data_IF_638334910746
#
_entry.id   IF_638334910746
#
_cell.length_a   1.000
_cell.length_b   1.000
_cell.length_c   1.000
_cell.angle_alpha   90.00
_cell.angle_beta   90.00
_cell.angle_gamma   90.00
#
_symmetry.space_group_name_H-M   'P 1'
#
loop_
_entity.id
_entity.type
_entity.pdbx_description
1 polymer ?
#
# COMPACT_ATOMS: atom_id res chain seq x y z
N UNK A 1 31.14 65.38 -5.28
CA UNK A 1 31.83 64.23 -4.83
C UNK A 1 31.02 63.37 -3.68
N UNK A 2 29.78 64.31 -3.05
CA UNK A 2 29.07 63.60 -2.50
C UNK A 2 27.96 62.72 -2.91
N UNK A 3 27.58 63.16 -4.45
CA UNK A 3 26.95 62.75 -5.04
C UNK A 3 27.30 60.89 -5.42
N UNK A 4 28.39 60.77 -5.45
CA UNK A 4 29.11 59.71 -6.28
C UNK A 4 29.36 59.19 -4.94
N UNK A 5 29.55 59.45 -4.01
CA UNK A 5 29.54 58.88 -2.82
C UNK A 5 27.95 58.06 -2.11
N UNK A 6 27.30 58.81 -2.40
CA UNK A 6 25.98 58.32 -2.37
C UNK A 6 25.30 56.79 -2.90
N UNK A 7 25.75 57.04 -4.71
CA UNK A 7 25.55 56.32 -5.37
C UNK A 7 26.52 54.60 -5.29
N UNK A 8 27.63 54.96 -4.47
CA UNK A 8 28.50 54.02 -4.62
C UNK A 8 28.22 53.34 -3.13
N UNK A 9 27.29 53.77 -2.36
CA UNK A 9 26.84 53.40 -1.00
C UNK A 9 25.44 52.84 -1.54
N UNK A 10 25.29 53.11 -2.33
CA UNK A 10 23.63 52.26 -2.29
C UNK A 10 23.91 51.18 -3.76
N UNK A 11 24.88 51.13 -4.09
CA UNK A 11 25.15 50.17 -5.18
C UNK A 11 26.10 49.00 -4.38
N UNK A 12 27.17 49.17 -3.50
CA UNK A 12 27.36 48.19 -2.37
C UNK A 12 25.67 47.67 -1.18
N UNK A 13 25.09 48.40 -1.20
CA UNK A 13 24.02 48.16 -0.49
C UNK A 13 23.23 47.04 -1.38
N UNK A 14 22.90 47.61 -2.13
CA UNK A 14 22.48 46.33 -3.69
C UNK A 14 22.95 45.50 -3.93
N UNK A 15 24.47 45.40 -3.87
CA UNK A 15 25.51 43.74 -4.11
C UNK A 15 25.20 42.76 -2.65
N UNK A 16 25.12 43.85 -1.83
CA UNK A 16 24.99 42.70 -0.69
C UNK A 16 23.85 42.02 -0.48
N UNK A 17 22.89 42.26 -1.45
CA UNK A 17 21.47 40.94 -1.33
C UNK A 17 21.70 39.43 -1.53
N UNK A 18 21.86 38.85 -0.36
CA UNK A 18 21.55 37.59 -0.51
C UNK A 18 20.29 37.25 -0.71
N UNK A 19 19.78 36.17 -1.94
CA UNK A 19 18.35 35.76 -2.26
C UNK A 19 18.30 34.05 -1.28
N UNK A 20 17.06 33.67 -1.15
CA UNK A 20 17.38 32.82 -0.26
C UNK A 20 17.27 31.91 -1.28
N UNK A 21 17.11 31.43 -2.64
CA UNK A 21 17.73 30.21 -3.00
C UNK A 21 19.14 30.09 -3.61
N UNK A 22 20.21 30.75 -2.92
CA UNK A 22 21.49 30.22 -3.10
C UNK A 22 21.33 29.43 -1.60
N UNK A 23 20.92 29.45 -0.56
CA UNK A 23 21.30 28.54 0.64
C UNK A 23 20.55 27.20 0.04
N UNK A 24 19.76 27.45 -0.72
CA UNK A 24 18.60 26.05 -0.96
C UNK A 24 19.55 24.99 -1.77
N UNK A 25 19.99 23.49 -1.16
CA UNK A 25 20.66 22.51 -2.40
C UNK A 25 19.55 22.61 -3.11
N UNK A 26 19.89 22.36 -4.61
CA UNK A 26 19.09 22.47 -5.75
C UNK A 26 19.29 20.39 -6.22
N UNK A 27 18.48 20.21 -6.85
CA UNK A 27 18.80 18.36 -7.43
C UNK A 27 19.82 18.89 -8.74
N UNK A 28 20.73 18.00 -9.26
CA UNK A 28 21.96 18.86 -10.13
C UNK A 28 21.35 18.42 -11.98
N UNK A 29 22.02 19.53 -12.53
CA UNK A 29 21.46 20.19 -13.18
C UNK A 29 21.01 18.50 -14.86
N UNK A 30 21.85 17.56 -14.39
CA UNK A 30 21.84 16.27 -15.35
C UNK A 30 20.21 15.67 -15.21
N UNK A 31 20.08 15.67 -13.64
CA UNK A 31 18.82 14.80 -13.11
C UNK A 31 17.87 15.65 -13.44
N UNK A 32 17.74 17.13 -13.23
CA UNK A 32 17.07 18.25 -13.66
C UNK A 32 16.18 17.88 -15.26
N UNK A 33 16.84 17.95 -16.38
CA UNK A 33 17.46 17.53 -17.74
C UNK A 33 16.27 16.37 -17.80
N UNK A 34 16.81 14.89 -17.44
CA UNK A 34 16.68 14.07 -17.58
C UNK A 34 15.05 14.10 -16.75
N UNK A 35 14.92 14.43 -15.81
CA UNK A 35 13.36 14.13 -15.14
C UNK A 35 12.22 14.84 -15.31
N UNK A 36 12.78 16.52 -15.77
CA UNK A 36 11.76 17.70 -15.56
C UNK A 36 10.94 16.88 -16.99
N UNK A 37 9.69 17.63 -17.42
CA UNK A 37 9.16 17.45 -18.09
C UNK A 37 9.22 18.62 -19.47
N UNK A 38 9.37 18.34 -20.62
CA UNK A 38 9.48 19.74 -21.50
C UNK A 38 8.99 21.09 -21.34
N UNK A 39 7.70 20.56 -20.44
CA UNK A 39 6.85 22.18 -20.22
C UNK A 39 7.56 22.99 -19.38
N UNK A 40 8.78 22.61 -18.48
CA UNK A 40 9.12 23.05 -17.63
C UNK A 40 10.56 23.42 -17.74
N UNK A 41 11.18 22.10 -18.08
CA UNK A 41 12.49 22.21 -18.22
C UNK A 41 13.40 23.52 -19.79
N UNK A 42 11.64 23.57 -20.87
CA UNK A 42 12.20 24.57 -21.78
C UNK A 42 13.65 24.37 -22.19
N UNK A 43 13.71 23.46 -22.32
CA UNK A 43 16.05 23.26 -23.28
C UNK A 43 16.54 24.35 -23.73
N UNK A 44 15.05 24.50 -24.65
CA UNK A 44 15.59 26.22 -26.13
C UNK A 44 15.77 27.26 -24.99
N UNK A 45 15.13 27.55 -24.60
CA UNK A 45 14.99 29.27 -23.30
C UNK A 45 16.24 28.73 -22.18
N UNK A 46 16.10 27.59 -21.55
CA UNK A 46 17.24 27.19 -20.61
C UNK A 46 18.71 27.29 -20.44
N UNK A 47 18.91 26.45 -21.56
CA UNK A 47 20.39 26.44 -22.21
C UNK A 47 21.42 27.55 -22.26
N UNK A 48 20.46 28.69 -22.73
CA UNK A 48 21.16 29.85 -23.12
C UNK A 48 21.25 30.76 -22.23
N UNK A 49 20.12 31.00 -21.34
CA UNK A 49 19.99 32.01 -20.14
C UNK A 49 20.41 30.89 -18.29
N UNK A 50 21.03 31.31 -17.88
CA UNK A 50 21.36 31.09 -16.71
C UNK A 50 20.14 30.91 -15.33
N UNK A 51 19.96 32.58 -15.84
CA UNK A 51 18.44 32.57 -14.93
C UNK A 51 17.65 32.24 -15.29
N UNK A 52 17.33 31.71 -16.42
CA UNK A 52 15.93 30.74 -16.63
C UNK A 52 16.15 29.79 -15.70
N UNK A 53 17.12 29.09 -16.28
CA UNK A 53 17.28 27.59 -15.76
C UNK A 53 17.38 27.62 -14.36
N UNK A 54 17.86 28.39 -13.73
CA UNK A 54 17.38 28.56 -12.52
C UNK A 54 16.51 28.62 -11.42
N UNK A 55 15.51 29.37 -12.37
CA UNK A 55 13.99 29.58 -12.21
C UNK A 55 12.76 28.79 -12.65
N UNK A 56 13.42 27.64 -14.05
CA UNK A 56 12.75 26.65 -14.24
C UNK A 56 13.16 25.32 -13.21
N UNK A 57 14.46 25.16 -12.47
CA UNK A 57 15.16 24.26 -11.06
C UNK A 57 14.22 24.60 -9.84
N UNK A 58 13.97 26.39 -9.82
CA UNK A 58 13.23 25.79 -8.74
C UNK A 58 12.17 25.53 -8.81
N UNK A 59 10.88 26.06 -10.28
CA UNK A 59 9.67 25.93 -10.21
C UNK A 59 9.44 24.21 -10.44
N UNK A 60 10.47 23.28 -11.12
CA UNK A 60 10.20 21.85 -10.80
C UNK A 60 10.57 21.35 -9.34
N UNK A 61 11.47 21.64 -8.44
CA UNK A 61 11.48 21.64 -7.24
C UNK A 61 10.21 21.46 -6.30
N UNK A 62 9.56 22.80 -6.65
CA UNK A 62 8.57 23.24 -5.94
C UNK A 62 7.27 22.31 -6.35
N UNK A 63 7.09 21.77 -7.79
CA UNK A 63 6.49 21.05 -8.24
C UNK A 63 5.88 19.61 -7.89
N UNK A 64 7.61 18.81 -7.73
CA UNK A 64 8.31 17.76 -6.99
C UNK A 64 7.58 18.06 -5.75
N UNK A 65 8.30 18.80 -4.86
CA UNK A 65 7.59 19.08 -3.45
C UNK A 65 5.92 18.76 -3.40
N UNK A 66 5.36 19.34 -3.68
CA UNK A 66 4.13 19.38 -4.07
C UNK A 66 3.29 18.09 -4.26
N UNK A 67 3.64 17.42 -5.34
CA UNK A 67 3.42 16.06 -5.46
C UNK A 67 3.63 14.78 -4.65
N UNK A 68 4.97 15.42 -3.98
CA UNK A 68 5.33 14.39 -3.03
C UNK A 68 4.55 14.23 -1.64
N UNK A 69 4.36 15.84 -1.43
CA UNK A 69 3.74 15.82 0.00
C UNK A 69 1.94 15.16 -0.54
N UNK A 70 1.42 15.39 -1.88
CA UNK A 70 0.27 15.24 -2.08
C UNK A 70 0.15 13.24 -1.93
N UNK A 71 1.26 12.75 -2.89
CA UNK A 71 1.58 11.08 -2.32
C UNK A 71 1.62 10.88 -0.98
N UNK A 72 2.03 11.65 -0.17
CA UNK A 72 2.28 11.25 1.12
C UNK A 72 1.33 11.42 1.95
N UNK A 73 0.37 12.33 1.57
CA UNK A 73 -0.90 12.47 2.60
C UNK A 73 -2.11 11.39 2.32
N UNK A 74 -1.90 10.77 0.77
CA UNK A 74 -2.95 9.81 0.27
C UNK A 74 -2.51 8.78 0.91
N UNK A 75 -0.86 7.91 0.95
CA UNK A 75 -0.49 7.17 1.63
C UNK A 75 -0.73 7.19 3.09
N UNK A 76 -1.09 8.12 3.59
CA UNK A 76 -1.13 8.23 5.15
C UNK A 76 -2.99 7.93 5.68
N UNK A 77 -3.53 8.40 4.75
CA UNK A 77 -4.89 7.79 4.37
C UNK A 77 -5.63 6.94 3.89
N UNK A 78 -5.06 6.11 3.14
CA UNK A 78 -4.88 4.50 3.46
C UNK A 78 -4.09 3.70 4.26
N UNK A 79 -2.94 4.16 4.55
CA UNK A 79 -2.77 3.27 6.04
C UNK A 79 -3.84 3.29 7.00
N UNK A 80 -4.29 4.42 7.05
CA UNK A 80 -5.58 4.78 8.04
C UNK A 80 -6.62 3.71 7.74
N UNK A 81 -7.32 3.74 6.71
CA UNK A 81 -8.48 3.18 5.93
C UNK A 81 -7.73 1.45 6.40
N UNK A 82 -6.89 1.25 5.82
CA UNK A 82 -6.45 -0.14 6.33
C UNK A 82 -6.23 -0.61 7.75
N UNK A 83 -5.82 0.57 8.70
CA UNK A 83 -5.80 -0.04 9.86
C UNK A 83 -6.92 -0.25 10.34
N UNK A 84 -8.19 0.71 10.29
CA UNK A 84 -9.92 0.62 10.66
C UNK A 84 -10.00 -0.97 10.04
N UNK A 85 -10.30 -1.13 8.90
CA UNK A 85 -10.48 -2.93 8.43
C UNK A 85 -9.66 -3.28 9.01
N UNK A 86 -8.42 -3.55 9.45
CA UNK A 86 -8.13 -4.68 10.22
C UNK A 86 -8.95 -4.52 11.34
N UNK A 87 -9.10 -3.82 12.43
CA UNK A 87 -9.81 -3.94 13.43
C UNK A 87 -11.13 -3.78 13.60
N UNK A 88 -11.96 -3.54 12.55
CA UNK A 88 -13.35 -4.30 11.82
C UNK A 88 -13.36 -5.58 11.83
N UNK A 89 -12.20 -5.90 11.26
CA UNK A 89 -12.31 -7.40 11.01
C UNK A 89 -11.81 -8.38 12.11
N UNK A 90 -11.10 -8.01 13.05
CA UNK A 90 -10.30 -7.99 14.37
C UNK A 90 -11.43 -8.37 15.43
N UNK A 91 -12.43 -7.49 15.35
CA UNK A 91 -13.67 -6.91 16.40
C UNK A 91 -14.53 -8.62 15.72
N UNK A 92 -14.64 -8.68 14.62
CA UNK A 92 -15.47 -9.27 13.85
C UNK A 92 -15.15 -10.69 14.06
N UNK A 93 -13.95 -11.44 14.19
CA UNK A 93 -13.38 -12.77 14.28
C UNK A 93 -13.29 -12.61 15.68
N UNK A 94 -13.18 -11.94 16.36
CA UNK A 94 -13.24 -12.04 18.00
C UNK A 94 -14.91 -12.57 18.84
N UNK A 95 -15.47 -11.53 17.85
CA UNK A 95 -17.45 -12.06 18.04
C UNK A 95 -17.56 -13.08 17.84
N UNK A 96 -16.99 -13.60 16.36
CA UNK A 96 -17.05 -14.91 16.09
C UNK A 96 -16.73 -16.32 16.89
N UNK A 97 -15.41 -16.09 16.78
CA UNK A 97 -14.72 -17.34 17.43
C UNK A 97 -15.34 -18.20 18.70
N UNK A 98 -15.99 -17.30 19.55
CA UNK A 98 -17.27 -18.05 20.50
C UNK A 98 -18.00 -18.63 20.37
N UNK A 99 -19.09 -17.84 18.80
CA UNK A 99 -19.97 -18.62 18.80
C UNK A 99 -19.78 -19.98 17.84
N UNK A 100 -18.77 -19.68 17.08
CA UNK A 100 -18.21 -21.14 16.19
C UNK A 100 -17.81 -22.23 17.63
N UNK A 101 -17.41 -21.66 18.67
CA UNK A 101 -16.78 -22.92 19.91
C UNK A 101 -17.86 -23.07 20.16
N UNK A 102 -19.11 -22.51 20.64
CA UNK A 102 -20.45 -22.78 21.28
C UNK A 102 -21.07 -23.97 20.29
N UNK A 103 -21.43 -23.85 19.17
CA UNK A 103 -21.82 -24.53 17.74
C UNK A 103 -21.10 -25.59 17.84
N UNK A 104 -19.32 -25.61 17.50
CA UNK A 104 -18.69 -26.78 18.30
C UNK A 104 -18.94 -27.84 18.65
N UNK A 105 -19.34 -26.78 20.53
CA UNK A 105 -19.42 -27.84 21.58
C UNK A 105 -21.12 -28.61 22.06
N UNK A 106 -21.77 -27.75 21.62
CA UNK A 106 -23.39 -28.28 20.87
C UNK A 106 -23.48 -29.12 20.20
N UNK A 107 -22.47 -29.74 19.46
CA UNK A 107 -22.56 -30.62 18.07
C UNK A 107 -21.34 -31.95 18.62
N UNK A 108 -21.40 -32.01 19.48
CA UNK A 108 -19.97 -32.97 20.21
C UNK A 108 -20.88 -33.98 20.33
N UNK A 109 -21.94 -34.39 20.94
CA UNK A 109 -22.75 -35.29 21.62
C UNK A 109 -23.68 -36.16 20.03
N UNK A 110 -23.76 -35.48 19.26
CA UNK A 110 -24.27 -35.95 17.66
C UNK A 110 -23.37 -36.17 17.25
N UNK A 111 -22.04 -36.02 17.31
CA UNK A 111 -20.90 -36.94 16.74
C UNK A 111 -20.63 -37.87 17.19
N UNK A 112 -20.40 -37.84 18.41
CA UNK A 112 -20.07 -38.91 18.89
C UNK A 112 -21.35 -39.49 18.81
N UNK A 113 -22.47 -39.86 18.98
CA UNK A 113 -23.50 -40.78 18.82
C UNK A 113 -23.61 -41.16 17.12
N UNK A 114 -22.92 -40.23 16.46
CA UNK A 114 -23.18 -41.06 14.87
C UNK A 114 -21.79 -41.06 14.17
N UNK A 115 -20.88 -41.54 15.47
CA UNK A 115 -19.58 -42.05 15.22
C UNK A 115 -18.70 -41.22 13.54
N UNK A 116 -18.70 -39.65 13.94
CA UNK A 116 -18.08 -38.63 12.84
C UNK A 116 -17.06 -38.20 13.60
N UNK A 117 -15.82 -38.33 13.21
CA UNK A 117 -14.25 -37.94 13.48
C UNK A 117 -14.21 -36.69 12.54
N UNK A 118 -14.81 -35.74 13.01
CA UNK A 118 -14.30 -34.19 11.92
C UNK A 118 -13.29 -33.70 12.00
N UNK A 119 -12.37 -34.22 12.98
CA UNK A 119 -11.43 -33.60 13.23
C UNK A 119 -10.18 -34.59 12.63
N UNK A 120 -10.42 -35.50 12.08
CA UNK A 120 -9.34 -35.57 10.99
C UNK A 120 -9.38 -35.42 10.25
N UNK A 121 -10.98 -35.25 9.23
CA UNK A 121 -10.68 -34.86 8.14
C UNK A 121 -10.34 -33.46 7.80
N UNK A 122 -10.06 -32.41 8.87
CA UNK A 122 -9.97 -31.36 8.56
C UNK A 122 -9.12 -30.49 7.68
N UNK A 123 -7.76 -31.57 8.30
CA UNK A 123 -6.82 -30.95 7.15
C UNK A 123 -6.27 -31.11 5.69
N UNK A 124 -7.66 -32.64 5.38
CA UNK A 124 -7.95 -32.76 3.86
C UNK A 124 -8.62 -31.43 3.33
N UNK A 125 -9.57 -31.24 4.30
CA UNK A 125 -10.28 -30.14 3.67
C UNK A 125 -9.99 -28.60 3.44
N UNK A 126 -8.56 -28.19 4.39
CA UNK A 126 -7.84 -26.85 4.18
C UNK A 126 -7.46 -27.20 2.85
N UNK A 127 -6.51 -28.38 2.39
CA UNK A 127 -6.29 -28.67 1.24
C UNK A 127 -7.27 -28.25 0.06
N UNK A 128 -8.26 -28.85 0.20
CA UNK A 128 -9.38 -28.77 -0.70
C UNK A 128 -10.04 -27.64 -0.80
N UNK A 129 -9.67 -26.37 -0.04
CA UNK A 129 -10.31 -24.98 0.26
C UNK A 129 -9.79 -24.84 -1.41
N UNK A 130 -8.65 -24.56 -1.53
CA UNK A 130 -7.88 -24.25 -2.55
C UNK A 130 -8.34 -24.89 -4.55
N UNK A 131 -9.29 -25.63 -3.99
CA UNK A 131 -9.70 -26.41 -5.63
C UNK A 131 -10.90 -25.35 -5.97
N UNK A 132 -10.89 -25.51 -7.64
CA UNK A 132 -11.77 -24.91 -8.28
C UNK A 132 -13.23 -25.22 -8.05
N UNK A 133 -14.48 -24.57 -7.84
CA UNK A 133 -15.64 -25.15 -7.61
C UNK A 133 -16.36 -26.49 -7.77
N UNK A 134 -16.02 -27.12 -9.00
CA UNK A 134 -16.36 -28.56 -9.65
C UNK A 134 -15.63 -29.64 -8.49
N UNK A 135 -14.23 -29.08 -9.19
CA UNK A 135 -13.17 -29.89 -8.10
C UNK A 135 -13.39 -30.21 -6.49
N UNK A 136 -13.87 -29.19 -6.01
CA UNK A 136 -13.95 -29.21 -4.53
C UNK A 136 -15.27 -30.18 -4.20
N UNK A 137 -16.67 -29.82 -5.21
CA UNK A 137 -17.80 -30.56 -5.15
C UNK A 137 -17.51 -32.41 -5.09
N UNK A 138 -16.60 -32.67 -6.28
CA UNK A 138 -16.39 -33.91 -6.62
C UNK A 138 -15.45 -34.29 -5.75
N UNK A 139 -14.32 -33.45 -4.79
CA UNK A 139 -13.97 -34.47 -3.82
C UNK A 139 -15.20 -34.33 -2.42
N UNK A 140 -15.91 -33.56 -2.17
CA UNK A 140 -16.74 -33.59 -1.11
C UNK A 140 -17.54 -34.92 -1.58
N UNK A 141 -18.06 -35.75 -2.62
CA UNK A 141 -18.95 -36.48 -3.00
C UNK A 141 -18.36 -38.18 -3.12
N UNK A 142 -16.99 -37.58 -3.46
CA UNK A 142 -15.59 -38.86 -3.49
C UNK A 142 -15.69 -39.20 -2.14
N UNK A 143 -15.59 -38.32 -1.15
CA UNK A 143 -14.83 -38.68 -0.09
C UNK A 143 -16.26 -39.40 0.87
N UNK A 144 -17.60 -38.73 0.94
CA UNK A 144 -18.56 -39.00 1.59
C UNK A 144 -18.91 -40.28 1.04
N UNK A 145 -19.15 -40.65 -0.09
CA UNK A 145 -18.83 -41.97 -1.11
C UNK A 145 -18.41 -42.96 -0.81
N UNK A 146 -17.15 -42.79 0.00
CA UNK A 146 -15.89 -43.63 0.37
C UNK A 146 -16.23 -43.82 1.36
N UNK A 147 -16.53 -43.09 2.38
CA UNK A 147 -17.06 -43.48 4.07
C UNK A 147 -18.33 -43.95 3.98
N UNK A 148 -18.94 -43.79 3.25
CA UNK A 148 -20.52 -44.44 3.05
C UNK A 148 -20.34 -45.77 3.12
N UNK A 149 -19.69 -45.89 1.66
CA UNK A 149 -19.27 -47.91 1.26
C UNK A 149 -18.86 -48.21 2.41
N UNK A 150 -17.62 -47.83 2.65
CA UNK A 150 -16.44 -48.36 3.39
C UNK A 150 -17.16 -48.94 4.81
N UNK A 151 -18.14 -48.20 5.57
CA UNK A 151 -18.88 -49.05 6.93
C UNK A 151 -20.05 -50.08 6.31
N UNK A 152 -20.66 -50.16 5.45
CA UNK A 152 -21.71 -50.92 4.68
C UNK A 152 -20.43 -52.56 4.87
N UNK A 153 -18.96 -52.67 4.44
CA UNK A 153 -18.70 -54.43 4.50
C UNK A 153 -17.88 -54.33 5.87
N UNK A 154 -17.66 -53.57 7.18
CA UNK A 154 -17.64 -54.00 8.53
C UNK A 154 -18.93 -54.13 8.74
N UNK A 155 -20.17 -54.07 8.07
CA UNK A 155 -21.40 -54.72 9.32
C UNK A 155 -22.26 -56.16 8.89
N UNK A 156 -21.33 -56.78 7.58
CA UNK A 156 -21.65 -58.06 7.15
C UNK A 156 -20.81 -59.36 8.13
N UNK A 157 -22.20 -59.56 8.33
CA UNK A 157 -21.36 -61.46 9.63
C UNK A 157 -20.40 -61.76 8.65
#
# INVERSE_FOLDING_TARGET
LYEVMHLQKEITKCLEFKSKHEEIDLVSLEEFYKEAPPDISKAEVTMGDPHQQTLARLDWELEQRKRLAEKYRECLSNKEKILKEIEVKKEYLSSLQPRLNSIMQASLPVQEYLFMPFDQAHKQYETARHLPPPLYVLFVQATAYGQACAHMKSSQP
#
